data_IF_243022728726
#
_entry.id   IF_243022728726
#
_cell.length_a   1.000
_cell.length_b   1.000
_cell.length_c   1.000
_cell.angle_alpha   90.00
_cell.angle_beta   90.00
_cell.angle_gamma   90.00
#
_symmetry.space_group_name_H-M   'P 1'
#
loop_
_entity.id
_entity.type
_entity.pdbx_description
1 polymer ?
#
# COMPACT_ATOMS: atom_id res chain seq x y z
N UNK A 1 24.21 -27.03 -65.65
CA UNK A 1 25.58 -27.01 -65.57
C UNK A 1 26.14 -26.18 -64.49
N UNK A 2 26.68 -26.74 -63.07
CA UNK A 2 27.48 -27.75 -62.74
C UNK A 2 27.09 -27.66 -61.48
N UNK A 3 26.66 -29.06 -60.80
CA UNK A 3 27.22 -29.39 -59.22
C UNK A 3 28.60 -29.37 -58.99
N UNK A 4 29.17 -29.28 -58.04
CA UNK A 4 30.68 -29.79 -57.53
C UNK A 4 30.00 -29.89 -56.14
N UNK A 5 30.36 -31.30 -55.39
CA UNK A 5 30.41 -31.51 -53.55
C UNK A 5 31.63 -31.42 -53.41
N UNK A 6 31.79 -31.81 -52.08
CA UNK A 6 32.87 -32.02 -50.98
C UNK A 6 33.30 -30.86 -50.13
N UNK A 7 33.58 -31.04 -49.09
CA UNK A 7 33.54 -31.88 -47.56
C UNK A 7 33.76 -31.70 -46.07
N UNK A 8 33.22 -32.65 -45.49
CA UNK A 8 33.63 -32.46 -44.37
C UNK A 8 33.90 -31.78 -42.98
N UNK A 9 32.97 -32.20 -41.55
CA UNK A 9 33.41 -32.15 -40.16
C UNK A 9 33.12 -30.69 -39.69
N UNK A 10 32.30 -30.96 -38.52
CA UNK A 10 32.47 -30.31 -37.08
C UNK A 10 30.83 -31.00 -36.39
N UNK A 11 31.07 -31.25 -35.44
CA UNK A 11 30.18 -32.24 -34.19
C UNK A 11 29.22 -31.94 -33.63
N UNK A 12 28.56 -32.72 -32.95
CA UNK A 12 26.92 -32.66 -32.50
C UNK A 12 26.40 -31.70 -31.97
N UNK A 13 25.28 -30.82 -31.96
CA UNK A 13 25.02 -30.17 -30.55
C UNK A 13 24.03 -31.06 -29.69
N UNK A 14 24.33 -30.99 -28.43
CA UNK A 14 23.82 -31.34 -27.50
C UNK A 14 22.16 -30.76 -27.32
N UNK A 15 21.69 -31.23 -27.84
CA UNK A 15 19.83 -30.77 -27.97
C UNK A 15 18.83 -31.72 -26.82
N UNK A 16 19.33 -31.24 -25.85
CA UNK A 16 18.26 -31.56 -24.54
C UNK A 16 17.23 -30.89 -24.54
N UNK A 17 15.99 -31.18 -25.63
CA UNK A 17 14.81 -30.35 -25.07
C UNK A 17 14.37 -30.99 -24.52
N UNK A 18 13.33 -29.83 -23.46
CA UNK A 18 12.44 -29.83 -21.77
C UNK A 18 11.17 -30.65 -22.15
N UNK A 19 11.37 -31.96 -22.96
CA UNK A 19 10.34 -32.44 -22.78
C UNK A 19 10.47 -34.14 -22.30
N UNK A 20 11.56 -34.45 -22.24
CA UNK A 20 11.38 -36.07 -21.30
C UNK A 20 11.86 -36.13 -19.55
N UNK A 21 11.33 -34.70 -18.93
CA UNK A 21 11.43 -35.00 -17.16
C UNK A 21 10.40 -35.35 -16.88
N UNK A 22 9.03 -35.53 -17.65
CA UNK A 22 7.64 -35.89 -17.48
C UNK A 22 7.01 -37.18 -17.17
N UNK A 23 7.89 -38.11 -17.35
CA UNK A 23 7.53 -39.82 -17.49
C UNK A 23 8.81 -40.61 -16.87
N UNK A 24 8.39 -40.71 -15.27
CA UNK A 24 8.95 -41.51 -14.27
C UNK A 24 8.97 -41.08 -13.08
N UNK A 25 7.79 -41.21 -13.05
CA UNK A 25 7.92 -41.93 -10.95
C UNK A 25 6.23 -41.54 -10.26
N UNK A 26 5.51 -42.36 -10.64
CA UNK A 26 4.17 -42.96 -10.02
C UNK A 26 4.54 -44.01 -9.18
N UNK A 27 3.91 -44.39 -7.95
CA UNK A 27 3.74 -45.58 -7.12
C UNK A 27 5.17 -45.81 -6.54
N UNK A 28 5.58 -45.22 -5.26
CA UNK A 28 5.14 -46.21 -4.29
C UNK A 28 5.17 -46.37 -2.84
N UNK A 29 4.51 -46.56 -2.02
CA UNK A 29 3.90 -46.05 -0.81
C UNK A 29 4.67 -47.31 0.40
N UNK A 30 5.42 -46.12 1.16
CA UNK A 30 5.68 -47.02 2.37
C UNK A 30 7.12 -47.46 2.91
N UNK A 31 7.38 -47.72 4.53
CA UNK A 31 8.09 -48.04 4.91
C UNK A 31 9.46 -47.89 5.48
N UNK A 32 9.99 -47.45 6.37
CA UNK A 32 11.58 -46.45 7.06
C UNK A 32 12.71 -47.45 6.39
N UNK A 33 13.94 -46.88 5.87
CA UNK A 33 15.29 -46.82 6.42
C UNK A 33 15.97 -46.23 6.50
N UNK A 34 16.24 -45.78 8.05
CA UNK A 34 17.70 -44.62 8.02
C UNK A 34 18.44 -45.23 7.41
N UNK A 35 19.39 -44.40 6.52
CA UNK A 35 20.44 -44.60 6.08
C UNK A 35 21.50 -43.68 6.75
N UNK A 36 22.09 -44.53 7.92
CA UNK A 36 23.36 -43.97 8.47
C UNK A 36 24.43 -43.13 7.47
N UNK A 37 25.09 -41.44 7.32
CA UNK A 37 26.32 -41.46 6.78
C UNK A 37 27.20 -41.52 7.79
N UNK A 38 28.12 -42.02 7.20
CA UNK A 38 29.49 -42.03 7.92
C UNK A 38 30.24 -41.18 7.68
N UNK A 39 30.51 -40.04 8.71
CA UNK A 39 31.63 -39.25 8.96
C UNK A 39 31.31 -37.87 9.44
N UNK A 40 30.31 -38.06 10.95
CA UNK A 40 29.84 -37.26 11.47
C UNK A 40 30.81 -37.18 12.52
N UNK A 41 31.57 -36.32 13.13
CA UNK A 41 32.23 -36.37 14.54
C UNK A 41 30.90 -35.61 15.34
N UNK A 42 30.79 -36.91 16.71
CA UNK A 42 30.22 -36.37 17.27
C UNK A 42 30.30 -35.13 18.19
N UNK A 43 30.33 -33.79 17.84
CA UNK A 43 30.14 -32.67 18.83
C UNK A 43 30.15 -32.87 20.47
N UNK A 44 31.05 -33.20 20.73
CA UNK A 44 30.77 -33.26 22.47
C UNK A 44 30.06 -32.20 23.33
N UNK A 45 28.95 -32.69 23.99
CA UNK A 45 27.62 -32.42 24.43
C UNK A 45 28.12 -31.25 25.43
N UNK A 46 28.03 -30.40 25.08
CA UNK A 46 28.89 -29.14 25.88
C UNK A 46 27.59 -28.73 26.65
N UNK A 47 27.03 -28.70 27.93
CA UNK A 47 26.43 -28.80 28.87
C UNK A 47 26.07 -27.14 29.54
N UNK A 48 26.14 -26.13 27.85
CA UNK A 48 25.86 -24.64 28.16
C UNK A 48 24.12 -25.33 27.80
N UNK A 49 23.26 -25.08 28.79
CA UNK A 49 21.94 -24.91 28.25
C UNK A 49 22.17 -23.72 27.81
N UNK A 50 21.71 -23.74 26.72
CA UNK A 50 21.18 -22.22 25.89
C UNK A 50 19.51 -21.91 26.28
N UNK A 51 19.72 -21.26 27.88
CA UNK A 51 18.50 -20.57 28.05
C UNK A 51 17.93 -19.08 27.52
N UNK A 52 17.44 -19.52 26.49
CA UNK A 52 17.15 -18.40 25.53
C UNK A 52 16.06 -17.41 26.73
N UNK A 53 16.54 -16.38 27.07
CA UNK A 53 15.87 -15.23 28.01
C UNK A 53 14.54 -14.56 27.40
N UNK A 54 13.84 -15.49 26.24
CA UNK A 54 12.97 -14.87 25.94
C UNK A 54 11.99 -16.12 25.87
N UNK A 55 12.24 -17.15 26.56
CA UNK A 55 11.19 -18.28 26.49
C UNK A 55 11.08 -19.18 25.04
N UNK A 56 10.56 -19.96 25.23
CA UNK A 56 10.27 -21.03 23.70
C UNK A 56 10.00 -20.54 22.15
N UNK A 57 10.03 -21.14 21.04
CA UNK A 57 9.88 -20.46 19.96
C UNK A 57 8.45 -20.35 19.73
N UNK A 58 8.53 -19.21 18.80
CA UNK A 58 6.66 -18.60 18.54
C UNK A 58 5.84 -19.71 18.48
N UNK A 59 4.62 -19.59 19.11
CA UNK A 59 3.75 -20.59 18.98
C UNK A 59 3.82 -21.40 19.99
N UNK A 60 4.67 -21.55 21.47
CA UNK A 60 5.00 -22.23 22.55
C UNK A 60 4.48 -21.37 23.79
N UNK A 61 3.67 -20.11 23.48
CA UNK A 61 3.26 -19.71 24.61
C UNK A 61 4.74 -18.81 25.28
N UNK A 62 5.11 -17.74 24.39
CA UNK A 62 5.70 -16.82 25.09
C UNK A 62 4.59 -16.02 25.53
N UNK A 63 4.97 -15.99 26.77
CA UNK A 63 4.00 -14.72 27.69
C UNK A 63 4.75 -13.65 27.29
N UNK A 64 4.85 -12.76 26.47
CA UNK A 64 5.35 -11.48 25.92
C UNK A 64 5.21 -10.88 27.67
N UNK A 65 6.44 -9.68 28.09
CA UNK A 65 5.81 -8.95 29.58
C UNK A 65 4.69 -8.21 29.32
N UNK A 66 4.21 -7.89 30.15
CA UNK A 66 3.25 -6.89 29.79
C UNK A 66 3.12 -5.29 29.18
N UNK A 67 4.20 -5.05 28.88
CA UNK A 67 4.28 -4.06 28.04
C UNK A 67 5.10 -4.34 26.37
N UNK A 68 4.92 -5.62 26.71
CA UNK A 68 5.21 -5.99 25.12
C UNK A 68 3.96 -6.86 24.73
N UNK A 69 3.11 -6.99 25.52
CA UNK A 69 1.76 -7.64 24.67
C UNK A 69 1.27 -7.09 23.76
N UNK A 70 0.80 -7.52 22.39
CA UNK A 70 0.46 -7.03 21.56
C UNK A 70 -1.28 -6.44 22.06
N UNK A 71 -1.30 -5.15 21.36
CA UNK A 71 -2.71 -4.74 21.65
C UNK A 71 -3.57 -5.13 22.02
N UNK A 72 -4.55 -5.56 22.83
CA UNK A 72 -5.83 -6.42 23.28
C UNK A 72 -6.59 -6.98 21.50
N UNK A 73 -6.75 -5.69 20.88
CA UNK A 73 -7.07 -5.96 19.50
C UNK A 73 -6.70 -6.61 18.41
N UNK A 74 -5.02 -6.98 18.65
CA UNK A 74 -4.40 -7.79 17.76
C UNK A 74 -5.12 -9.06 18.19
N UNK A 75 -5.50 -9.51 16.78
CA UNK A 75 -5.68 -11.28 16.95
C UNK A 75 -5.18 -12.39 16.86
N UNK A 76 -4.33 -11.62 15.80
CA UNK A 76 -3.19 -12.81 15.25
C UNK A 76 -1.46 -11.68 15.52
N UNK A 77 -0.74 -12.39 16.15
CA UNK A 77 0.57 -11.81 16.34
C UNK A 77 1.84 -11.70 15.30
N UNK A 78 1.70 -12.35 14.49
CA UNK A 78 2.20 -12.70 12.96
C UNK A 78 1.82 -11.80 11.54
N UNK A 79 0.68 -11.91 11.38
CA UNK A 79 0.20 -11.36 10.30
C UNK A 79 -1.02 -10.75 10.72
N UNK A 80 -1.44 -9.77 9.86
CA UNK A 80 -2.43 -8.48 10.01
C UNK A 80 -3.82 -9.20 9.22
N UNK A 81 -5.06 -10.01 9.52
CA UNK A 81 -6.02 -10.23 8.58
C UNK A 81 -7.15 -8.86 8.82
N UNK A 82 -7.20 -8.80 7.20
CA UNK A 82 -8.02 -7.29 7.24
C UNK A 82 -9.72 -7.74 7.73
N UNK A 83 -9.87 -6.91 8.23
CA UNK A 83 -11.61 -6.64 8.83
C UNK A 83 -11.47 -7.51 9.96
N UNK A 84 -10.65 -8.48 10.33
CA UNK A 84 -11.24 -9.47 11.57
C UNK A 84 -10.79 -8.81 13.23
N UNK A 85 -10.27 -7.29 13.05
CA UNK A 85 -9.81 -6.32 14.20
C UNK A 85 -10.27 -5.46 14.30
N UNK A 86 -11.42 -5.15 15.30
CA UNK A 86 -11.90 -3.66 15.45
C UNK A 86 -10.19 -2.79 16.29
N UNK A 87 -10.13 -1.60 15.71
CA UNK A 87 -8.98 -0.84 15.99
C UNK A 87 -9.48 -0.08 16.94
N UNK A 88 -9.14 -0.35 18.61
CA UNK A 88 -9.72 0.40 19.61
C UNK A 88 -9.35 2.19 19.92
N UNK A 89 -9.85 2.61 20.53
CA UNK A 89 -9.71 3.84 21.05
C UNK A 89 -8.54 4.17 21.29
N UNK A 90 -7.82 5.12 20.45
CA UNK A 90 -6.24 5.95 20.81
C UNK A 90 -5.00 4.80 19.99
N UNK A 91 -5.68 3.74 19.25
CA UNK A 91 -4.78 3.18 18.23
C UNK A 91 -4.37 3.92 16.95
N UNK A 92 -3.19 3.64 16.49
CA UNK A 92 -3.50 4.14 14.74
C UNK A 92 -2.73 3.06 14.20
N UNK A 93 -3.45 2.81 13.30
CA UNK A 93 -2.86 1.53 12.05
C UNK A 93 -2.08 2.42 11.04
N UNK A 94 -1.59 2.36 10.31
CA UNK A 94 -0.37 2.54 9.04
C UNK A 94 -0.86 1.14 8.23
N UNK A 95 -0.99 1.14 6.70
CA UNK A 95 -0.92 0.36 5.53
C UNK A 95 -0.63 1.16 4.47
N UNK A 96 0.82 0.30 4.10
CA UNK A 96 1.33 0.56 2.81
C UNK A 96 0.14 0.14 1.46
N UNK A 97 -0.34 0.84 0.83
CA UNK A 97 -1.56 0.52 -0.15
C UNK A 97 -0.27 0.55 -1.73
N UNK A 98 0.68 0.70 -1.74
CA UNK A 98 1.47 0.98 -2.57
C UNK A 98 2.60 1.70 -2.22
N UNK A 99 3.99 1.82 -3.06
CA UNK A 99 5.19 1.33 -2.56
C UNK A 99 5.81 2.00 -3.79
N UNK A 100 5.71 1.76 -4.94
CA UNK A 100 6.80 2.02 -5.83
C UNK A 100 5.70 2.92 -7.27
N UNK A 101 7.27 3.99 -7.39
CA UNK A 101 6.48 4.78 -8.60
C UNK A 101 6.71 4.22 -9.62
N UNK A 102 7.87 3.66 -10.34
CA UNK A 102 7.87 3.64 -11.51
C UNK A 102 9.20 2.70 -11.82
N UNK A 103 9.10 1.91 -12.63
CA UNK A 103 8.45 1.05 -13.29
C UNK A 103 7.27 0.16 -12.50
N UNK A 104 5.54 -0.04 -12.90
CA UNK A 104 5.00 -0.51 -12.36
C UNK A 104 5.19 -1.83 -12.25
N UNK A 105 4.75 -2.56 -11.20
CA UNK A 105 4.88 -4.36 -11.11
C UNK A 105 3.85 -4.82 -10.64
N UNK A 106 3.81 -6.50 -10.73
CA UNK A 106 2.73 -6.78 -10.14
C UNK A 106 2.60 -7.06 -8.47
N UNK A 107 3.44 -7.12 -8.02
CA UNK A 107 3.61 -7.29 -7.04
C UNK A 107 3.68 -5.79 -5.91
N UNK A 108 3.59 -4.78 -6.35
CA UNK A 108 3.95 -3.31 -5.80
C UNK A 108 2.94 -2.70 -6.69
N UNK A 109 2.30 -1.67 -5.91
CA UNK A 109 0.73 -0.65 -6.53
C UNK A 109 2.04 0.89 -6.22
N UNK A 110 1.12 1.70 -7.18
CA UNK A 110 1.47 2.99 -6.88
C UNK A 110 1.56 3.85 -5.89
N UNK A 111 2.42 4.70 -5.14
CA UNK A 111 2.55 5.06 -3.93
C UNK A 111 0.99 5.75 -3.13
N UNK A 112 0.90 4.92 -2.33
CA UNK A 112 -0.10 5.23 -1.65
C UNK A 112 0.16 5.09 -0.03
N UNK A 113 -0.52 5.37 0.96
CA UNK A 113 -0.42 4.78 2.28
C UNK A 113 -2.23 5.59 3.33
N UNK A 114 -2.72 4.35 4.35
CA UNK A 114 -3.90 4.42 4.57
C UNK A 114 -3.52 4.48 5.84
N UNK A 115 -3.45 5.64 6.65
CA UNK A 115 -4.03 5.68 8.29
C UNK A 115 -5.33 5.69 8.69
N UNK A 116 -5.50 4.90 9.63
CA UNK A 116 -6.53 4.56 10.69
C UNK A 116 -6.55 4.71 11.34
N UNK A 117 -7.25 6.12 12.16
CA UNK A 117 -7.31 6.54 13.69
C UNK A 117 -8.17 5.71 14.20
N UNK A 118 -8.26 4.36 15.58
CA UNK A 118 -9.16 3.77 16.15
C UNK A 118 -10.23 4.04 17.26
N UNK A 119 -11.31 4.51 16.92
CA UNK A 119 -12.17 4.45 17.38
C UNK A 119 -12.78 3.86 18.58
N UNK A 120 -12.45 2.16 18.47
CA UNK A 120 -13.11 1.19 19.22
C UNK A 120 -14.45 0.81 18.69
N UNK A 121 -14.77 1.17 17.04
CA UNK A 121 -15.71 0.76 16.08
C UNK A 121 -15.39 0.18 15.33
N UNK A 122 -16.38 -0.69 14.54
CA UNK A 122 -15.68 -1.72 13.59
C UNK A 122 -15.23 -0.77 12.00
N UNK A 123 -15.92 0.66 12.33
CA UNK A 123 -14.98 1.67 10.83
C UNK A 123 -14.55 2.67 11.67
N UNK A 124 -13.04 2.61 11.87
CA UNK A 124 -12.01 3.34 11.67
C UNK A 124 -12.05 4.67 11.47
N UNK A 125 -11.56 6.10 11.59
CA UNK A 125 -11.66 7.16 10.66
C UNK A 125 -10.26 6.48 10.17
N UNK A 126 -10.62 7.39 8.35
CA UNK A 126 -9.40 6.73 7.64
C UNK A 126 -8.86 8.34 6.62
N UNK A 127 -7.26 8.31 6.36
CA UNK A 127 -7.04 9.39 5.66
C UNK A 127 -6.09 8.54 5.02
N UNK A 128 -6.26 8.92 3.66
CA UNK A 128 -5.29 8.22 2.34
C UNK A 128 -4.24 9.45 2.15
N UNK A 129 -3.38 8.98 1.97
CA UNK A 129 -2.08 9.97 1.76
C UNK A 129 -1.40 9.28 0.52
N UNK A 130 -1.50 9.91 -0.79
CA UNK A 130 -1.72 9.69 -2.23
C UNK A 130 -2.65 8.37 -2.47
N UNK A 131 -2.98 8.20 -3.96
CA UNK A 131 -3.76 7.25 -4.12
C UNK A 131 -3.22 6.95 -5.94
N UNK A 132 -1.99 6.19 -5.63
CA UNK A 132 -1.38 5.72 -7.30
C UNK A 132 -1.96 4.64 -7.81
N UNK A 133 -1.32 4.61 -8.88
CA UNK A 133 -2.06 3.36 -9.60
C UNK A 133 -1.97 2.20 -8.91
N UNK A 134 -3.30 1.17 -8.97
CA UNK A 134 -3.90 -0.11 -8.36
C UNK A 134 -3.60 -0.13 -6.77
N UNK A 135 -3.71 0.91 -6.22
CA UNK A 135 -3.16 1.76 -4.73
C UNK A 135 -4.92 1.22 -4.07
N UNK A 136 -5.72 1.48 -5.00
CA UNK A 136 -6.95 1.04 -4.68
C UNK A 136 -7.61 -0.52 -4.47
N UNK A 137 -7.09 -1.44 -5.41
CA UNK A 137 -6.99 -2.57 -5.33
C UNK A 137 -6.33 -2.96 -3.92
N UNK A 138 -5.68 -2.68 -3.56
CA UNK A 138 -5.29 -2.74 -2.20
C UNK A 138 -5.79 -2.57 -1.08
N UNK A 139 -6.61 -0.57 -1.12
CA UNK A 139 -7.64 -0.99 -0.14
C UNK A 139 -9.10 -1.37 -0.13
N UNK A 140 -9.40 -1.82 -0.96
CA UNK A 140 -10.70 -3.29 -1.39
C UNK A 140 -9.68 -4.41 -0.61
N UNK A 141 -8.52 -4.84 -0.66
CA UNK A 141 -8.41 -6.41 -0.57
C UNK A 141 -8.54 -5.90 1.06
N UNK A 142 -8.12 -4.68 1.85
CA UNK A 142 -7.90 -4.71 3.20
C UNK A 142 -9.17 -4.47 3.73
N UNK A 143 -10.38 -4.46 3.40
CA UNK A 143 -11.77 -4.59 3.53
C UNK A 143 -12.06 -3.16 3.91
N UNK A 144 -11.22 -2.23 3.25
CA UNK A 144 -12.05 -0.71 3.19
C UNK A 144 -13.42 -0.50 2.31
N UNK A 145 -14.60 -0.33 2.89
CA UNK A 145 -16.05 0.00 2.06
C UNK A 145 -14.91 1.12 0.94
N UNK A 146 -15.50 1.29 -0.34
CA UNK A 146 -15.37 2.16 -1.45
C UNK A 146 -15.99 3.64 -0.66
N UNK A 147 -17.03 3.37 0.27
CA UNK A 147 -17.80 5.00 0.01
C UNK A 147 -16.81 5.14 1.55
N UNK A 148 -16.33 4.58 2.16
CA UNK A 148 -14.76 5.24 3.07
C UNK A 148 -13.76 5.80 3.18
N UNK A 149 -13.75 5.79 1.10
CA UNK A 149 -12.44 6.07 0.67
C UNK A 149 -12.84 7.47 0.60
N UNK A 150 -12.77 8.20 1.21
CA UNK A 150 -13.16 9.47 1.45
C UNK A 150 -12.34 11.22 1.75
N UNK A 151 -10.98 10.51 2.01
CA UNK A 151 -10.40 12.29 3.04
C UNK A 151 -9.15 11.69 1.97
N UNK A 152 -8.85 12.62 0.75
CA UNK A 152 -7.27 12.24 0.62
C UNK A 152 -6.83 13.26 0.19
N UNK A 153 -4.92 13.10 0.58
CA UNK A 153 -4.31 13.94 1.00
C UNK A 153 -3.35 13.71 -0.75
N UNK A 154 -3.68 14.76 -1.58
CA UNK A 154 -1.93 14.24 -2.41
C UNK A 154 -1.16 15.08 -2.34
N UNK A 155 0.14 14.07 -2.86
CA UNK A 155 1.57 15.11 -2.01
C UNK A 155 1.97 15.94 -2.97
N UNK A 156 1.62 15.57 -3.73
CA UNK A 156 2.26 16.43 -5.63
C UNK A 156 1.30 15.69 -6.46
N UNK A 157 1.18 16.59 -8.22
CA UNK A 157 0.46 15.81 -9.09
C UNK A 157 1.85 15.24 -10.11
N UNK A 158 2.55 13.95 -9.49
CA UNK A 158 3.12 12.93 -10.58
C UNK A 158 1.78 12.16 -10.65
N UNK A 159 1.78 11.22 -11.68
CA UNK A 159 0.58 10.41 -11.68
C UNK A 159 0.67 9.30 -11.06
N UNK A 160 2.16 8.30 -11.03
CA UNK A 160 2.35 7.08 -9.33
C UNK A 160 1.59 8.27 -8.24
N UNK A 161 1.14 9.18 -8.08
CA UNK A 161 0.52 9.43 -6.68
C UNK A 161 -1.27 9.73 -6.97
N UNK A 162 -1.71 9.92 -8.51
CA UNK A 162 -3.27 10.06 -8.00
C UNK A 162 -4.23 9.03 -9.31
N UNK A 163 -3.14 8.54 -9.86
CA UNK A 163 -3.69 7.74 -11.15
C UNK A 163 -4.81 7.23 -10.96
N UNK A 164 -5.44 6.71 -9.87
CA UNK A 164 -6.49 5.99 -9.57
C UNK A 164 -6.99 6.42 -8.91
N UNK A 165 -7.23 7.79 -8.72
CA UNK A 165 -8.34 9.04 -8.15
C UNK A 165 -9.63 9.19 -9.01
N UNK A 166 -8.86 9.54 -10.87
CA UNK A 166 -9.91 9.29 -11.80
C UNK A 166 -11.17 7.98 -12.12
N UNK A 167 -10.28 6.95 -11.65
CA UNK A 167 -11.27 5.63 -11.77
C UNK A 167 -11.80 5.45 -10.14
N UNK A 168 -11.30 5.91 -9.48
CA UNK A 168 -12.29 5.47 -8.04
C UNK A 168 -13.06 6.48 -7.81
N UNK A 169 -13.28 7.53 -7.92
CA UNK A 169 -14.45 8.17 -7.32
C UNK A 169 -15.76 8.28 -8.03
N UNK A 170 -16.09 8.14 -8.91
CA UNK A 170 -17.54 7.58 -9.56
C UNK A 170 -17.65 6.35 -9.03
N UNK A 171 -16.91 5.38 -9.15
CA UNK A 171 -17.33 3.55 -8.48
C UNK A 171 -17.67 3.94 -7.09
N UNK A 172 -16.70 4.80 -6.01
CA UNK A 172 -16.94 5.30 -4.94
C UNK A 172 -18.50 5.60 -4.82
N UNK A 173 -19.35 6.95 -5.78
CA UNK A 173 -20.42 7.03 -5.82
C UNK A 173 -21.27 6.02 -5.86
N UNK A 174 -21.17 5.46 -7.49
CA UNK A 174 -22.09 3.94 -7.14
C UNK A 174 -22.22 3.12 -6.48
N UNK A 175 -21.24 2.76 -5.26
CA UNK A 175 -21.20 2.12 -4.04
C UNK A 175 -21.72 2.17 -2.94
N UNK A 176 -22.57 3.14 -3.44
CA UNK A 176 -23.28 4.14 -1.92
C UNK A 176 -22.48 5.04 -0.86
N UNK A 177 -21.27 5.88 -1.89
CA UNK A 177 -20.83 6.82 -1.39
C UNK A 177 -21.05 8.07 -1.91
N UNK A 178 -22.72 8.65 -1.33
CA UNK A 178 -23.40 9.44 -1.76
C UNK A 178 -23.23 11.13 -1.10
N UNK A 179 -21.97 11.08 -0.70
CA UNK A 179 -21.14 11.98 -0.46
C UNK A 179 -20.10 13.05 -1.19
N UNK A 180 -20.04 14.13 -0.84
CA UNK A 180 -18.97 14.86 -1.89
C UNK A 180 -17.37 13.77 -1.87
N UNK A 181 -16.48 13.63 -2.11
CA UNK A 181 -15.05 13.19 -1.93
C UNK A 181 -14.02 14.56 -1.65
N UNK A 182 -13.34 14.40 -0.59
CA UNK A 182 -12.51 15.21 -0.09
C UNK A 182 -11.68 15.08 -0.68
N UNK A 183 -10.99 15.93 -1.21
CA UNK A 183 -9.44 16.11 -2.21
C UNK A 183 -8.89 17.33 -1.19
N UNK A 184 -7.95 16.56 -0.34
CA UNK A 184 -6.42 18.14 -0.21
C UNK A 184 -5.57 17.83 -0.90
N UNK A 185 -4.77 19.27 -1.41
CA UNK A 185 -3.45 18.89 -1.97
C UNK A 185 -3.06 20.43 -2.15
N UNK A 186 -1.34 20.37 -3.04
CA UNK A 186 -1.21 22.00 -3.29
C UNK A 186 -1.81 22.54 -4.06
N UNK A 187 -1.16 24.04 -4.19
CA UNK A 187 -1.50 24.67 -5.39
C UNK A 187 -0.35 24.32 -6.11
N UNK A 188 0.05 24.99 -7.44
CA UNK A 188 1.13 24.85 -8.04
C UNK A 188 1.85 26.39 -8.37
N UNK A 189 3.05 26.25 -8.88
CA UNK A 189 3.64 27.48 -9.68
C UNK A 189 2.52 28.58 -9.99
N UNK A 190 1.87 28.09 -10.73
CA UNK A 190 1.06 28.53 -11.49
C UNK A 190 -0.46 28.11 -11.69
N UNK A 191 -1.55 28.33 -11.42
CA UNK A 191 -2.95 27.74 -11.53
C UNK A 191 -2.84 26.66 -12.09
N UNK A 192 -2.53 26.55 -13.09
CA UNK A 192 -2.43 24.95 -14.34
C UNK A 192 -1.96 24.26 -13.50
N UNK A 193 -0.98 24.27 -12.84
CA UNK A 193 0.10 23.27 -11.94
C UNK A 193 -0.91 23.21 -10.75
N UNK A 194 -1.65 23.42 -10.60
CA UNK A 194 -2.22 23.15 -8.37
C UNK A 194 -3.34 22.34 -8.97
N UNK A 195 -3.85 21.64 -7.92
CA UNK A 195 -5.16 20.68 -7.59
C UNK A 195 -6.51 21.13 -8.26
N UNK A 196 -6.50 21.98 -8.23
CA UNK A 196 -7.94 22.21 -8.60
C UNK A 196 -7.37 22.38 -10.23
N UNK A 197 -6.90 22.51 -10.73
CA UNK A 197 -6.62 22.45 -12.02
C UNK A 197 -6.93 21.08 -12.66
N UNK A 198 -6.21 20.30 -12.07
CA UNK A 198 -5.47 18.41 -12.01
C UNK A 198 -7.45 18.08 -12.15
N UNK A 199 -8.06 18.74 -10.70
CA UNK A 199 -9.60 17.75 -10.54
C UNK A 199 -10.20 18.56 -11.68
N UNK A 200 -10.31 19.72 -12.17
CA UNK A 200 -11.51 20.25 -13.35
C UNK A 200 -10.65 19.39 -14.52
N UNK A 201 -10.09 19.59 -14.61
CA UNK A 201 -9.64 18.45 -16.27
C UNK A 201 -10.00 17.41 -16.24
N UNK A 202 -9.39 16.52 -14.66
CA UNK A 202 -9.57 15.03 -14.67
C UNK A 202 -11.10 14.55 -14.41
N UNK A 203 -12.06 15.50 -14.42
CA UNK A 203 -13.28 15.58 -14.54
C UNK A 203 -13.87 15.79 -15.91
N UNK A 204 -13.26 16.94 -16.70
CA UNK A 204 -13.61 16.73 -18.15
C UNK A 204 -13.49 15.69 -18.51
N UNK A 205 -12.13 14.61 -18.49
CA UNK A 205 -11.42 13.53 -19.17
C UNK A 205 -13.00 12.72 -18.36
N UNK A 206 -13.04 12.38 -17.82
CA UNK A 206 -14.51 12.15 -17.21
C UNK A 206 -15.87 12.11 -17.35
N UNK A 207 -16.05 12.91 -18.45
CA UNK A 207 -17.17 13.11 -18.92
C UNK A 207 -18.10 12.42 -19.09
N UNK A 208 -18.01 11.29 -20.05
CA UNK A 208 -18.60 10.26 -20.22
C UNK A 208 -18.87 9.62 -18.92
N UNK A 209 -18.43 8.93 -18.38
CA UNK A 209 -18.64 8.42 -16.66
C UNK A 209 -19.62 8.95 -15.99
N UNK A 210 -19.14 10.47 -15.96
CA UNK A 210 -20.28 11.45 -15.14
C UNK A 210 -21.61 11.59 -16.07
N UNK A 211 -21.72 11.70 -16.37
CA UNK A 211 -22.68 11.69 -17.55
C UNK A 211 -23.58 10.29 -17.68
N UNK A 212 -23.16 9.45 -17.71
CA UNK A 212 -23.53 7.98 -17.63
C UNK A 212 -24.24 7.57 -16.23
N UNK A 213 -23.43 8.16 -15.34
CA UNK A 213 -23.55 7.90 -13.61
C UNK A 213 -24.33 8.77 -13.38
N UNK A 214 -25.00 9.68 -13.64
CA UNK A 214 -25.92 10.66 -13.58
C UNK A 214 -27.62 9.90 -13.52
N UNK A 215 -27.67 8.74 -14.26
CA UNK A 215 -28.67 8.15 -13.87
C UNK A 215 -29.61 7.38 -12.73
N UNK A 216 -27.92 7.18 -12.15
CA UNK A 216 -28.30 6.49 -11.13
C UNK A 216 -28.62 7.20 -10.15
N UNK A 217 -29.11 6.45 -8.99
CA UNK A 217 -29.03 7.56 -7.46
C UNK A 217 -27.74 7.56 -6.69
N UNK A 218 -27.01 8.66 -6.98
CA UNK A 218 -25.53 8.82 -6.14
C UNK A 218 -25.48 9.89 -5.47
N UNK A 219 -26.54 10.51 -5.40
CA UNK A 219 -26.29 11.99 -4.46
C UNK A 219 -24.98 12.42 -5.37
N UNK A 220 -24.63 13.54 -3.77
CA UNK A 220 -23.26 14.25 -4.39
C UNK A 220 -22.23 13.42 -4.55
N UNK A 221 -22.58 12.03 -4.63
CA UNK A 221 -20.95 11.34 -4.90
C UNK A 221 -20.00 11.56 -5.78
N UNK A 222 -20.84 12.03 -6.50
CA UNK A 222 -19.79 12.83 -8.16
C UNK A 222 -18.73 13.95 -7.41
N UNK A 223 -19.43 14.84 -6.45
CA UNK A 223 -19.13 16.06 -6.52
C UNK A 223 -17.08 16.01 -5.82
N UNK A 224 -16.34 16.90 -5.82
CA UNK A 224 -14.95 16.71 -5.18
C UNK A 224 -15.16 18.15 -4.74
N UNK A 225 -15.00 17.86 -3.46
CA UNK A 225 -14.23 19.42 -2.48
C UNK A 225 -13.24 19.27 -2.86
N UNK A 226 -12.14 20.36 -3.25
CA UNK A 226 -11.17 20.58 -2.78
C UNK A 226 -10.45 21.93 -2.62
N UNK A 227 -9.76 20.85 -1.11
CA UNK A 227 -8.60 22.25 -0.41
C UNK A 227 -7.57 22.39 -0.99
N UNK A 228 -7.06 23.43 -1.78
CA UNK A 228 -6.33 23.35 -2.54
C UNK A 228 -5.27 24.87 -1.58
N UNK A 229 -4.27 24.20 -0.60
CA UNK A 229 -3.71 25.17 -0.15
C UNK A 229 -2.45 26.01 -0.87
N UNK A 230 -1.99 27.04 -0.04
CA UNK A 230 -0.29 27.12 -0.80
C UNK A 230 0.68 26.45 -0.64
N UNK A 231 1.01 25.95 -1.77
CA UNK A 231 2.15 25.13 -1.55
C UNK A 231 3.69 25.59 -0.57
N UNK A 232 3.97 26.80 -0.67
CA UNK A 232 4.81 27.78 -0.15
C UNK A 232 5.07 27.76 1.44
N UNK A 233 3.32 27.36 2.17
CA UNK A 233 3.12 27.55 3.69
C UNK A 233 4.03 26.47 3.85
N UNK A 234 4.50 26.78 5.20
CA UNK A 234 5.83 26.10 6.01
C UNK A 234 4.48 26.16 7.32
N UNK A 235 4.67 24.80 7.43
CA UNK A 235 3.24 24.42 8.44
C UNK A 235 2.25 24.56 8.47
N UNK A 236 1.64 25.46 7.03
CA UNK A 236 -0.29 25.35 7.24
C UNK A 236 -0.99 24.43 7.58
N UNK A 237 -2.01 24.83 8.08
CA UNK A 237 -3.05 23.57 8.31
C UNK A 237 -3.84 23.45 7.15
N UNK A 238 -3.93 22.31 6.92
CA UNK A 238 -5.08 22.04 5.47
C UNK A 238 -6.17 21.10 6.04
N UNK A 239 -6.24 20.73 7.22
CA UNK A 239 -7.08 19.74 7.41
C UNK A 239 -7.06 20.17 9.18
N UNK A 240 -8.59 20.50 10.00
CA UNK A 240 -8.72 20.49 11.46
C UNK A 240 -10.17 20.13 11.63
N UNK A 241 -10.84 18.97 11.95
CA UNK A 241 -11.88 18.51 12.44
C UNK A 241 -11.55 17.77 13.51
N UNK A 242 -12.41 17.36 14.35
CA UNK A 242 -12.57 16.33 15.27
C UNK A 242 -11.29 16.03 16.14
N UNK A 243 -10.53 16.77 16.54
CA UNK A 243 -9.58 16.19 17.31
C UNK A 243 -8.39 15.92 16.50
N UNK A 244 -8.25 15.61 14.72
CA UNK A 244 -7.26 15.28 14.16
C UNK A 244 -7.10 16.48 13.28
N UNK A 245 -5.41 16.93 13.23
CA UNK A 245 -5.11 17.98 12.40
C UNK A 245 -3.83 17.87 11.42
N UNK A 246 -4.22 18.11 10.21
CA UNK A 246 -3.51 17.61 9.22
C UNK A 246 -2.51 19.21 8.60
N UNK A 247 -1.57 19.20 8.96
CA UNK A 247 -0.55 20.28 8.66
C UNK A 247 0.43 19.93 7.56
N UNK A 248 0.72 20.89 6.53
CA UNK A 248 1.66 20.61 5.12
C UNK A 248 2.77 21.54 5.15
N UNK A 249 3.80 21.05 4.49
CA UNK A 249 5.08 22.14 4.25
C UNK A 249 5.77 21.35 2.83
N UNK A 250 6.47 22.40 2.21
CA UNK A 250 6.79 22.41 0.59
C UNK A 250 8.33 21.69 0.74
N UNK A 251 8.16 20.91 -0.62
CA UNK A 251 9.29 19.79 -0.54
C UNK A 251 10.09 20.07 -1.70
N UNK A 252 11.79 19.93 -1.64
CA UNK A 252 12.21 19.58 -3.22
C UNK A 252 12.47 19.06 -4.01
N UNK A 253 10.97 18.41 -4.57
CA UNK A 253 11.03 17.71 -5.35
C UNK A 253 10.76 17.83 -7.38
N UNK A 254 11.65 18.15 -7.90
CA UNK A 254 11.26 18.08 -9.55
C UNK A 254 11.15 19.61 -9.78
N UNK A 255 9.79 19.70 -9.72
CA UNK A 255 9.09 21.16 -9.81
C UNK A 255 7.81 21.24 -8.47
N UNK A 256 7.88 22.82 -8.51
CA UNK A 256 7.09 23.41 -7.34
C UNK A 256 6.03 23.03 -7.30
N UNK A 257 5.31 22.98 -6.11
CA UNK A 257 4.01 22.17 -5.54
C UNK A 257 4.28 21.20 -4.68
N UNK A 258 5.44 20.26 -4.84
CA UNK A 258 5.54 18.88 -4.10
C UNK A 258 5.12 19.49 -2.26
N UNK A 259 4.74 18.92 -1.42
CA UNK A 259 4.24 19.04 -0.32
C UNK A 259 4.07 17.91 0.71
N UNK A 260 4.73 17.89 1.83
CA UNK A 260 4.79 16.82 2.80
C UNK A 260 3.22 17.18 3.77
N UNK A 261 3.17 16.10 4.59
CA UNK A 261 1.95 16.08 5.57
C UNK A 261 2.39 15.76 6.86
N UNK A 262 1.70 16.22 8.06
CA UNK A 262 2.02 15.85 9.22
C UNK A 262 0.52 15.69 9.65
N UNK A 263 -0.10 14.74 10.27
CA UNK A 263 -1.07 14.46 11.13
C UNK A 263 -1.19 14.48 12.18
N UNK A 264 -1.33 15.52 13.29
CA UNK A 264 -1.29 14.75 14.44
C UNK A 264 -2.99 14.73 15.02
N UNK A 265 -3.09 13.90 15.77
CA UNK A 265 -3.83 13.23 16.36
C UNK A 265 -4.00 13.75 17.63
N UNK A 266 -5.04 14.44 18.62
CA UNK A 266 -4.76 15.04 19.77
C UNK A 266 -5.37 14.14 20.69
N UNK A 267 -6.62 13.77 20.77
CA UNK A 267 -7.02 12.79 21.60
C UNK A 267 -5.85 11.25 22.03
N UNK A 268 -5.26 11.09 20.84
CA UNK A 268 -4.50 10.06 21.16
C UNK A 268 -3.18 10.37 21.46
N UNK A 269 -2.54 11.70 21.40
CA UNK A 269 -0.62 11.97 21.43
C UNK A 269 -0.07 11.31 20.05
N UNK A 270 -0.93 11.01 19.48
CA UNK A 270 -0.04 10.50 18.27
C UNK A 270 -0.19 11.37 17.16
N UNK A 271 0.63 10.85 15.95
CA UNK A 271 1.05 11.74 14.77
C UNK A 271 1.99 10.68 14.15
N UNK A 272 1.59 11.15 13.03
CA UNK A 272 2.03 10.65 11.37
C UNK A 272 2.48 11.52 10.40
N UNK A 273 3.20 11.15 10.07
CA UNK A 273 4.45 11.97 9.40
C UNK A 273 4.60 11.20 7.53
N UNK A 274 4.01 12.14 6.57
CA UNK A 274 4.35 11.60 5.25
C UNK A 274 5.05 12.87 4.13
N UNK A 275 6.18 12.48 4.05
CA UNK A 275 7.09 13.15 3.21
C UNK A 275 6.41 13.78 1.82
N UNK A 276 5.85 12.27 1.34
CA UNK A 276 5.80 12.24 -0.63
C UNK A 276 6.99 11.91 -1.02
N UNK A 277 7.33 12.18 -2.24
CA UNK A 277 8.68 12.40 -2.85
C UNK A 277 9.69 13.62 -2.56
N UNK A 278 10.70 13.70 -1.93
CA UNK A 278 11.72 14.71 -1.80
C UNK A 278 13.09 14.48 -1.67
N UNK A 279 14.07 15.08 -2.22
CA UNK A 279 15.67 16.07 -1.80
C UNK A 279 15.23 15.70 -0.32
N UNK A 280 16.54 15.33 0.56
CA UNK A 280 16.56 15.62 1.53
C UNK A 280 16.53 17.84 1.70
N UNK A 281 16.27 18.05 2.84
CA UNK A 281 16.37 19.87 2.98
C UNK A 281 16.13 19.76 4.36
N UNK A 282 16.11 21.00 4.97
CA UNK A 282 16.31 21.83 6.43
C UNK A 282 15.38 21.02 7.67
#
# INVERSE_FOLDING_TARGET
MTQDETNQNKPAGNDQGRRNFLKGSAAAVGAGLAASVPGMASAADSDCEMKNPYGARPGGGISLPDYYKPWPAIKNRNVFMPGTEILPKNEMRISFLGSTPWPPTRLQSGTSILVELGNGESQPRRFFFDLGNGSISNAIAMQVPAPLINDIFISHLHSDHFADLPYMYPFRAFSGGYTPLRVYGPSGRTPELGMKHMIKHMREMNRWHEENFNACPIGDGMEIEVTEFDWKEENGICYDKDGVKVRHWPRSHVKDGASAYRLDWEDAGLSFVWTGECRPDE
#
